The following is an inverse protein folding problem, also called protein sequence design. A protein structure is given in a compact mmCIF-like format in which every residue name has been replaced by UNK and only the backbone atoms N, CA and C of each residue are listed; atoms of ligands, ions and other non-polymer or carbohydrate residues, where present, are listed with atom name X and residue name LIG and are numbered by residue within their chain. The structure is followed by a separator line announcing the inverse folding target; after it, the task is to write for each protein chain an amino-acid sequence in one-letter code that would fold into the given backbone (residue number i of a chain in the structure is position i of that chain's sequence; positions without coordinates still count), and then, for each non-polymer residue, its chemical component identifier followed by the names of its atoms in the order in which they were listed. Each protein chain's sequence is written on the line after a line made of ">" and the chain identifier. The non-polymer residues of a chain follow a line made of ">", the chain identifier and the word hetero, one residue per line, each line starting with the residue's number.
data_IF_453822213986
#
_entry.id   IF_453822213986
#
_cell.length_a   1.000
_cell.length_b   1.000
_cell.length_c   1.000
_cell.angle_alpha   90.00
_cell.angle_beta   90.00
_cell.angle_gamma   90.00
#
_symmetry.space_group_name_H-M   'P 1'
#
loop_
_entity.id
_entity.type
_entity.pdbx_description
1 polymer ?
#
# COMPACT_ATOMS: atom_id res chain seq x y z
N UNK A 1 3.28 -2.87 1.70
CA UNK A 1 2.75 -2.19 0.29
C UNK A 1 2.07 -0.81 1.01
N UNK A 2 2.76 0.69 0.70
CA UNK A 2 2.27 2.04 0.70
C UNK A 2 1.06 1.84 0.11
N UNK A 3 0.05 2.68 0.91
CA UNK A 3 -0.76 2.88 0.70
C UNK A 3 -1.42 4.13 1.57
N UNK A 4 -2.51 5.59 1.15
CA UNK A 4 -2.13 6.31 1.63
C UNK A 4 -3.03 6.59 3.30
N UNK A 5 -2.96 5.56 3.99
CA UNK A 5 -3.15 5.51 5.20
C UNK A 5 -1.45 5.69 5.87
N UNK A 6 -0.35 5.29 4.80
CA UNK A 6 0.90 5.37 5.34
C UNK A 6 1.09 6.42 5.31
N UNK A 7 0.77 7.39 4.00
CA UNK A 7 1.30 9.19 3.29
C UNK A 7 0.30 9.50 4.55
N UNK A 8 -0.71 9.53 5.43
CA UNK A 8 -1.10 10.25 6.10
C UNK A 8 -0.59 10.27 7.37
N UNK A 9 0.15 8.74 7.76
CA UNK A 9 0.65 8.58 9.07
C UNK A 9 2.15 9.73 9.09
N UNK A 10 2.45 9.23 8.08
CA UNK A 10 3.91 10.50 7.48
C UNK A 10 3.57 11.65 7.42
N UNK A 11 2.66 12.53 6.99
CA UNK A 11 1.78 13.58 6.61
C UNK A 11 1.53 14.25 8.63
N UNK A 12 1.00 13.02 8.93
CA UNK A 12 0.69 13.70 10.59
C UNK A 12 2.09 13.82 11.33
N UNK A 13 2.99 12.61 11.06
CA UNK A 13 5.08 12.61 11.89
C UNK A 13 5.12 13.91 10.91
N UNK A 14 5.66 14.47 9.95
CA UNK A 14 5.73 15.75 9.47
C UNK A 14 5.19 16.88 9.86
N UNK A 15 3.60 17.25 10.38
CA UNK A 15 3.64 18.36 11.24
C UNK A 15 4.09 18.19 12.54
N UNK A 16 4.29 17.26 13.25
CA UNK A 16 4.94 17.41 14.62
C UNK A 16 6.07 18.18 15.12
N UNK A 17 6.86 18.54 13.57
CA UNK A 17 8.52 18.91 13.65
C UNK A 17 8.46 19.62 11.97
N UNK A 18 9.94 19.71 11.85
CA UNK A 18 10.23 20.50 10.63
C UNK A 18 10.76 19.61 9.63
N UNK A 19 10.94 18.24 10.21
CA UNK A 19 12.26 17.92 9.13
C UNK A 19 11.83 16.06 9.89
N UNK A 20 11.80 14.99 8.77
CA UNK A 20 11.33 13.32 8.77
C UNK A 20 12.00 12.67 7.83
N UNK A 21 12.47 12.21 9.03
CA UNK A 21 13.56 11.06 8.77
C UNK A 21 12.66 9.62 8.72
N UNK A 22 12.83 8.80 7.64
CA UNK A 22 11.94 7.26 7.61
C UNK A 22 12.73 6.37 7.91
N UNK A 23 12.93 5.33 9.41
CA UNK A 23 13.21 3.77 8.81
C UNK A 23 12.87 3.45 8.09
N UNK A 24 13.33 2.43 7.49
CA UNK A 24 12.79 1.20 6.29
C UNK A 24 13.87 0.13 6.69
N UNK A 25 12.96 -0.82 7.29
CA UNK A 25 13.81 -2.00 7.41
C UNK A 25 14.38 -2.96 6.32
N UNK A 26 14.94 -3.76 6.58
CA UNK A 26 15.69 -5.04 5.04
C UNK A 26 14.01 -5.92 5.17
N UNK A 27 14.70 -6.83 3.65
CA UNK A 27 13.90 -7.83 3.42
C UNK A 27 14.04 -9.00 4.46
N UNK A 28 15.40 -9.31 4.85
CA UNK A 28 15.85 -10.01 5.65
C UNK A 28 15.32 -9.69 7.73
N UNK A 29 15.28 -8.28 8.42
CA UNK A 29 14.84 -8.04 9.22
C UNK A 29 13.06 -8.49 9.52
N UNK A 30 12.49 -8.30 8.36
CA UNK A 30 11.30 -8.24 8.26
C UNK A 30 10.77 -9.47 7.96
N UNK A 31 12.04 -10.24 7.62
CA UNK A 31 11.94 -12.18 7.42
C UNK A 31 11.76 -12.78 8.72
N UNK A 32 12.41 -12.38 9.66
CA UNK A 32 12.90 -12.80 11.27
C UNK A 32 11.09 -12.53 12.17
N UNK A 33 10.65 -11.06 12.04
CA UNK A 33 9.60 -11.21 12.74
C UNK A 33 7.94 -11.57 12.13
N UNK A 34 7.79 -11.42 10.97
CA UNK A 34 6.75 -11.67 10.35
C UNK A 34 6.97 -12.34 8.36
N UNK A 35 5.94 -13.10 7.79
CA UNK A 35 6.26 -13.36 6.51
C UNK A 35 7.43 -12.33 5.94
N UNK A 36 7.60 -12.83 4.55
CA UNK A 36 8.91 -11.99 3.77
C UNK A 36 7.85 -11.02 3.12
N UNK A 37 8.14 -9.77 3.07
CA UNK A 37 7.59 -8.78 2.61
C UNK A 37 7.07 -8.99 0.82
N UNK A 38 5.98 -8.60 0.28
CA UNK A 38 5.46 -8.55 -0.97
C UNK A 38 6.86 -8.18 -1.79
N UNK A 39 7.02 -6.60 -1.39
CA UNK A 39 7.87 -5.36 -2.82
C UNK A 39 9.08 -6.23 -1.41
N UNK A 40 10.37 -5.87 -2.41
CA UNK A 40 12.17 -5.47 -2.25
C UNK A 40 12.11 -4.44 -1.18
N UNK A 41 13.48 -4.78 -0.82
CA UNK A 41 13.67 -3.73 0.32
C UNK A 41 13.81 -2.29 -0.44
N UNK A 42 14.15 -2.54 -2.00
CA UNK A 42 14.55 -1.30 -2.51
C UNK A 42 13.26 -0.34 -3.48
N UNK A 43 12.36 -1.37 -3.86
CA UNK A 43 11.18 -1.09 -3.75
C UNK A 43 10.31 -0.12 -2.91
N UNK A 44 10.46 -0.45 -1.71
CA UNK A 44 10.04 -0.13 -0.45
C UNK A 44 10.88 0.98 0.18
N UNK A 45 11.97 1.13 -0.14
CA UNK A 45 13.06 2.68 -0.22
C UNK A 45 12.51 3.86 -1.16
N UNK A 46 12.61 2.88 -1.75
CA UNK A 46 11.75 4.52 -3.29
C UNK A 46 10.72 4.51 -3.09
N UNK A 47 9.74 3.82 -2.97
CA UNK A 47 8.16 4.46 -2.57
C UNK A 47 8.08 5.09 -1.44
N UNK A 48 8.49 4.76 -0.16
CA UNK A 48 8.69 6.06 0.97
C UNK A 48 9.54 7.15 0.51
N UNK A 49 10.29 7.14 -0.23
CA UNK A 49 11.22 8.45 -0.95
C UNK A 49 9.97 9.24 -1.55
N UNK A 50 9.70 8.54 -2.45
CA UNK A 50 8.41 9.25 -3.00
C UNK A 50 7.39 10.20 -2.58
N UNK A 51 7.13 9.78 -1.31
CA UNK A 51 6.16 10.43 -0.17
C UNK A 51 6.65 12.01 -0.15
N UNK A 52 5.93 12.61 -0.17
CA UNK A 52 6.14 14.67 -0.13
C UNK A 52 6.88 15.04 1.08
N UNK A 53 6.13 14.03 2.09
CA UNK A 53 6.52 14.50 3.53
C UNK A 53 7.82 13.80 3.92
N UNK A 54 8.38 13.04 3.49
CA UNK A 54 9.44 12.59 3.76
C UNK A 54 10.45 13.69 2.98
N UNK A 55 11.50 13.38 3.94
CA UNK A 55 12.71 14.35 3.76
C UNK A 55 14.29 13.34 3.19
N UNK A 56 14.07 12.77 4.14
CA UNK A 56 15.53 11.50 4.44
C UNK A 56 14.80 10.04 4.70
N UNK A 57 15.18 9.02 4.17
CA UNK A 57 15.18 7.74 4.27
C UNK A 57 16.48 7.00 4.86
N UNK A 58 15.94 6.18 5.98
CA UNK A 58 17.15 5.42 6.78
C UNK A 58 16.93 3.94 5.85
N UNK A 59 17.96 3.70 5.55
CA UNK A 59 18.28 2.48 4.88
C UNK A 59 18.36 1.06 5.90
N UNK A 60 17.94 -0.41 6.33
CA UNK A 60 18.28 -1.35 7.20
C UNK A 60 17.84 -0.98 8.46
N UNK A 61 16.86 0.08 8.78
CA UNK A 61 16.70 0.60 9.96
C UNK A 61 15.86 -0.92 10.99
N UNK A 62 16.79 -0.86 12.42
CA UNK A 62 16.25 -1.81 13.13
C UNK A 62 15.29 -1.62 13.15
N UNK A 63 14.23 -3.09 13.35
CA UNK A 63 12.40 -3.38 13.39
C UNK A 63 12.06 -2.66 14.61
N UNK A 64 12.78 -2.61 16.22
CA UNK A 64 12.05 -1.84 16.92
C UNK A 64 13.02 -0.45 16.84
N UNK A 65 12.26 0.51 17.43
CA UNK A 65 12.81 1.90 17.39
C UNK A 65 13.68 1.98 18.80
N UNK A 66 14.61 2.36 19.36
CA UNK A 66 15.77 3.06 20.25
C UNK A 66 15.88 4.40 20.24
N UNK A 67 16.62 4.41 21.47
CA UNK A 67 16.89 5.65 21.56
C UNK A 67 18.40 6.00 21.30
N UNK A 68 19.22 5.41 21.34
CA UNK A 68 20.66 5.28 19.93
C UNK A 68 19.89 5.19 18.74
N UNK A 69 19.12 4.61 18.22
CA UNK A 69 18.89 4.91 16.69
C UNK A 69 18.09 6.54 16.68
N UNK A 70 17.36 6.91 17.75
CA UNK A 70 16.94 8.67 17.43
C UNK A 70 18.30 9.54 18.23
N UNK A 71 18.94 9.21 18.88
CA UNK A 71 20.53 10.04 18.71
C UNK A 71 21.05 10.25 17.68
N UNK A 72 21.60 8.90 16.89
CA UNK A 72 22.40 8.56 16.15
C UNK A 72 21.68 9.54 14.74
N UNK A 73 20.52 9.99 14.59
CA UNK A 73 19.57 10.55 13.16
C UNK A 73 19.66 12.19 14.11
N UNK A 74 19.87 12.30 14.91
CA UNK A 74 19.37 13.14 15.44
C UNK A 74 18.15 13.92 15.77
N UNK A 75 17.50 12.77 16.07
CA UNK A 75 15.78 12.37 16.10
C UNK A 75 15.47 13.01 17.66
N UNK A 76 14.35 14.73 17.64
CA UNK A 76 13.79 14.63 19.09
C UNK A 76 12.88 13.72 19.38
N UNK A 77 12.00 13.10 18.66
CA UNK A 77 11.08 12.14 18.79
C UNK A 77 11.00 11.16 17.53
N UNK A 78 10.61 9.99 18.23
CA UNK A 78 9.39 8.86 16.91
C UNK A 78 8.28 8.82 17.00
N UNK A 79 7.47 8.77 15.95
CA UNK A 79 5.78 9.26 15.80
C UNK A 79 5.40 7.86 15.33
N UNK A 80 4.14 7.00 16.08
CA UNK A 80 4.02 5.69 15.72
C UNK A 80 2.48 5.64 15.70
N UNK A 81 1.55 4.50 15.19
CA UNK A 81 0.12 4.67 15.09
C UNK A 81 0.03 4.35 16.87
N UNK A 82 -1.23 4.23 17.18
CA UNK A 82 -2.36 3.75 18.07
C UNK A 82 -2.02 2.28 18.56
N UNK A 83 -1.55 1.62 17.61
CA UNK A 83 -1.53 0.68 18.39
C UNK A 83 -1.30 -0.29 19.39
N UNK A 84 -1.39 -0.99 20.12
CA UNK A 84 -1.09 -2.45 21.48
C UNK A 84 0.27 -3.01 20.23
N UNK A 85 1.48 -2.43 21.21
CA UNK A 85 2.64 -3.16 20.84
C UNK A 85 2.98 -3.58 22.23
N UNK A 86 2.64 -4.75 22.36
CA UNK A 86 3.18 -5.59 23.72
C UNK A 86 4.33 -6.70 22.83
N UNK A 87 5.24 -6.72 23.64
CA UNK A 87 6.22 -8.09 23.95
C UNK A 87 5.23 -9.34 24.03
N UNK A 88 5.65 -10.60 23.75
CA UNK A 88 5.14 -11.74 24.12
C UNK A 88 4.80 -11.61 26.21
N UNK A 89 6.42 -11.36 26.84
CA UNK A 89 5.96 -11.15 28.58
C UNK A 89 5.02 -9.66 28.97
N UNK A 90 4.10 -9.37 27.82
CA UNK A 90 3.12 -8.21 27.96
C UNK A 90 4.00 -6.64 28.73
N UNK A 91 5.38 -6.93 27.98
CA UNK A 91 5.55 -5.02 28.07
C UNK A 91 5.41 -4.50 26.92
N UNK A 92 5.84 -3.06 27.10
CA UNK A 92 5.71 -2.51 25.45
C UNK A 92 6.82 -2.16 25.10
N UNK A 93 6.91 -2.44 23.45
CA UNK A 93 7.80 -2.57 22.67
C UNK A 93 8.73 -1.57 22.88
N UNK A 94 8.23 -0.33 23.04
CA UNK A 94 8.50 1.04 22.90
C UNK A 94 8.75 1.80 24.36
N UNK A 95 9.23 0.77 25.37
CA UNK A 95 9.08 1.58 26.88
C UNK A 95 10.10 2.36 27.55
N UNK A 96 10.96 2.44 27.19
CA UNK A 96 12.57 2.95 26.59
C UNK A 96 12.23 4.44 26.16
N UNK A 97 11.75 4.03 24.41
CA UNK A 97 11.63 5.66 24.26
C UNK A 97 10.56 6.47 24.71
N UNK A 98 8.95 5.64 25.53
CA UNK A 98 7.94 6.45 26.15
C UNK A 98 8.66 7.14 27.51
N UNK A 99 9.38 6.16 28.42
CA UNK A 99 10.17 6.48 29.14
C UNK A 99 10.70 7.95 29.80
N UNK A 100 11.72 7.97 28.05
CA UNK A 100 12.72 8.83 27.82
C UNK A 100 11.45 10.36 27.41
N UNK A 101 10.11 10.13 27.41
CA UNK A 101 9.73 11.26 26.20
C UNK A 101 9.72 11.88 24.98
N UNK A 102 10.17 10.60 24.11
CA UNK A 102 10.81 11.00 22.91
C UNK A 102 9.53 9.78 22.37
N UNK A 103 8.30 9.63 22.64
CA UNK A 103 7.51 8.84 21.58
C UNK A 103 6.06 9.36 21.56
N UNK A 104 5.38 9.57 20.14
CA UNK A 104 4.57 10.17 20.04
C UNK A 104 3.70 9.42 19.04
N UNK A 105 2.12 9.70 19.86
CA UNK A 105 0.99 9.09 18.67
C UNK A 105 0.45 9.67 17.25
N UNK A 106 0.33 9.03 16.69
CA UNK A 106 -0.63 9.86 15.19
C UNK A 106 -2.10 8.36 15.62
N UNK A 107 -2.83 9.30 14.51
CA UNK A 107 -4.42 8.65 14.30
C UNK A 107 -4.25 7.74 13.20
N UNK A 108 -4.74 6.40 13.78
CA UNK A 108 -5.03 5.54 12.58
C UNK A 108 -6.11 6.19 11.36
N UNK A 109 -5.73 5.97 10.40
CA UNK A 109 -6.37 6.10 8.78
C UNK A 109 -7.39 5.61 9.03
N UNK A 110 -8.98 5.92 8.92
CA UNK A 110 -9.84 5.45 8.51
C UNK A 110 -10.14 5.06 6.89
N UNK A 111 -10.35 3.71 6.79
CA UNK A 111 -11.15 3.51 5.43
C UNK A 111 -10.26 2.49 4.39
N UNK A 112 -8.44 2.14 5.02
CA UNK A 112 -7.83 1.41 4.14
C UNK A 112 -6.90 0.45 5.41
N UNK A 113 -6.42 -0.50 5.40
CA UNK A 113 -5.13 -1.33 5.90
C UNK A 113 -4.87 -2.35 4.53
N UNK A 114 -3.58 -2.56 4.94
CA UNK A 114 -2.79 -3.92 3.94
C UNK A 114 -4.01 -5.31 4.12
N UNK A 115 -4.36 -5.00 5.59
CA UNK A 115 -5.40 -6.83 5.38
C UNK A 115 -6.47 -6.10 4.05
N UNK A 116 -7.31 -5.03 4.22
CA UNK A 116 -8.47 -4.79 3.44
C UNK A 116 -7.80 -5.07 2.40
N UNK A 117 -6.87 -3.99 1.64
CA UNK A 117 -6.47 -4.01 0.33
C UNK A 117 -5.84 -5.54 -0.23
N UNK A 118 -5.65 -6.39 0.26
CA UNK A 118 -5.01 -8.46 0.43
C UNK A 118 -6.82 -8.30 0.10
N UNK A 119 -7.59 -8.65 0.97
CA UNK A 119 -9.20 -8.68 1.18
C UNK A 119 -9.88 -8.41 -0.22
N UNK A 120 -9.33 -7.14 -0.65
CA UNK A 120 -10.31 -7.17 -1.83
C UNK A 120 -9.76 -7.58 -3.19
N UNK A 121 -8.06 -7.99 -3.56
CA UNK A 121 -7.74 -8.31 -4.47
C UNK A 121 -7.97 -9.94 -3.84
N UNK A 122 -8.13 -10.73 -3.33
CA UNK A 122 -8.48 -12.20 -2.81
C UNK A 122 -9.98 -12.56 -3.37
N UNK A 123 -10.88 -11.54 -3.31
CA UNK A 123 -12.19 -11.70 -3.30
C UNK A 123 -12.63 -12.22 -4.45
N UNK A 124 -11.97 -11.82 -5.77
CA UNK A 124 -12.06 -12.24 -6.87
C UNK A 124 -13.72 -11.60 -7.62
N UNK A 125 -14.29 -10.73 -6.46
CA UNK A 125 -15.56 -10.14 -6.94
C UNK A 125 -15.79 -8.59 -6.54
N UNK A 126 -17.12 -8.14 -7.85
CA UNK A 126 -17.12 -6.33 -8.00
C UNK A 126 -17.66 -5.81 -7.22
N UNK A 127 -18.07 -6.55 -5.74
CA UNK A 127 -19.00 -5.86 -4.37
C UNK A 127 -18.21 -4.79 -3.94
N UNK A 128 -16.79 -4.92 -3.61
CA UNK A 128 -16.14 -4.14 -3.01
C UNK A 128 -16.28 -2.85 -2.80
N UNK A 129 -17.19 -1.97 -4.25
CA UNK A 129 -17.40 -1.01 -4.41
C UNK A 129 -19.17 -0.41 -3.83
N UNK A 130 -20.12 -1.36 -3.39
CA UNK A 130 -21.32 -1.26 -3.43
C UNK A 130 -21.42 -1.81 -1.86
N UNK A 131 -22.41 -1.06 -1.09
CA UNK A 131 -23.16 -1.26 0.30
C UNK A 131 -23.93 -2.71 0.27
N UNK A 132 -23.85 -3.80 -0.54
CA UNK A 132 -24.45 -4.39 -0.67
C UNK A 132 -23.34 -5.77 -0.15
N UNK A 133 -23.97 -5.99 1.44
CA UNK A 133 -23.42 -7.40 2.24
C UNK A 133 -23.90 -8.54 1.56
N UNK A 134 -23.06 -8.91 1.08
CA UNK A 134 -23.20 -10.36 0.29
C UNK A 134 -22.99 -11.13 1.37
N UNK A 135 -23.82 -12.26 1.78
CA UNK A 135 -23.72 -13.25 2.86
C UNK A 135 -22.60 -14.13 2.58
N UNK A 136 -21.75 -14.08 1.41
CA UNK A 136 -20.50 -14.46 1.22
C UNK A 136 -19.43 -13.91 1.61
N UNK A 137 -19.23 -12.72 1.83
CA UNK A 137 -18.38 -11.78 2.39
C UNK A 137 -18.03 -12.72 4.14
N UNK A 138 -18.84 -12.51 4.42
CA UNK A 138 -18.56 -12.76 6.00
C UNK A 138 -17.76 -13.82 6.44
N UNK A 139 -18.18 -15.23 5.71
CA UNK A 139 -18.07 -16.46 5.64
C UNK A 139 -16.13 -16.60 5.41
N UNK A 140 -15.80 -15.61 4.54
CA UNK A 140 -14.33 -15.44 3.92
C UNK A 140 -13.39 -14.73 4.99
N UNK A 141 -14.06 -13.32 5.51
CA UNK A 141 -13.32 -12.79 6.25
C UNK A 141 -12.97 -13.37 7.75
N UNK A 142 -14.24 -14.18 8.17
CA UNK A 142 -14.03 -14.91 9.22
C UNK A 142 -12.89 -15.81 9.76
N UNK A 143 -11.99 -16.57 8.16
CA UNK A 143 -11.17 -17.30 7.80
C UNK A 143 -9.91 -16.79 7.66
N UNK A 144 -9.71 -15.29 7.82
CA UNK A 144 -8.76 -14.28 7.93
C UNK A 144 -8.05 -14.48 9.23
N UNK A 145 -8.79 -14.27 10.00
CA UNK A 145 -8.54 -14.42 11.91
C UNK A 145 -8.45 -16.19 12.25
N UNK A 146 -7.47 -17.41 12.05
CA UNK A 146 -7.88 -18.08 12.98
C UNK A 146 -7.17 -17.97 14.45
N UNK A 147 -8.22 -16.99 15.49
CA UNK A 147 -8.57 -16.55 16.79
C UNK A 147 -9.92 -16.57 16.49
N UNK A 148 -10.35 -17.31 17.11
CA UNK A 148 -11.98 -17.24 17.66
C UNK A 148 -12.15 -16.23 18.72
N UNK A 149 -12.72 -14.91 18.20
CA UNK A 149 -12.87 -13.58 18.95
C UNK A 149 -12.50 -12.10 18.33
N UNK A 150 -12.00 -12.17 17.54
CA UNK A 150 -11.30 -11.22 16.67
C UNK A 150 -11.97 -10.66 15.23
N UNK A 151 -13.62 -10.09 15.79
CA UNK A 151 -14.49 -9.39 14.71
C UNK A 151 -13.42 -7.83 14.19
N UNK A 152 -12.59 -7.88 12.81
CA UNK A 152 -12.16 -6.45 12.64
C UNK A 152 -13.30 -5.43 11.70
N UNK A 153 -13.84 -4.66 12.37
CA UNK A 153 -15.00 -4.14 12.10
C UNK A 153 -14.60 -3.64 10.29
N UNK A 154 -13.22 -3.64 9.72
CA UNK A 154 -12.76 -3.32 8.60
C UNK A 154 -12.56 -4.06 7.78
N UNK A 155 -13.09 -4.95 7.69
CA UNK A 155 -13.09 -5.84 6.30
C UNK A 155 -14.40 -5.69 5.58
N UNK A 156 -14.59 -5.16 4.73
CA UNK A 156 -15.88 -5.03 4.13
C UNK A 156 -16.35 -3.34 3.37
N UNK A 157 -15.73 -3.84 2.34
CA UNK A 157 -15.97 -2.62 1.03
C UNK A 157 -15.01 -1.56 1.58
N UNK A 158 -14.60 -0.37 0.47
CA UNK A 158 -14.42 0.84 0.77
C UNK A 158 -14.85 1.58 1.96
N UNK A 159 -14.99 1.58 2.94
CA UNK A 159 -15.73 2.24 3.95
C UNK A 159 -14.86 3.75 4.01
N UNK A 160 -14.28 4.26 3.11
CA UNK A 160 -13.19 5.39 3.17
C UNK A 160 -14.21 6.62 2.69
N UNK A 161 -14.32 7.66 3.74
CA UNK A 161 -15.06 8.63 3.90
C UNK A 161 -14.90 9.66 3.53
N UNK A 162 -14.37 9.91 2.38
CA UNK A 162 -13.72 11.45 1.27
C UNK A 162 -14.47 12.44 2.54
N UNK A 163 -13.38 13.52 2.62
CA UNK A 163 -13.86 14.62 2.85
C UNK A 163 -13.04 16.17 2.48
N UNK A 164 -13.28 17.31 2.36
CA UNK A 164 -13.16 18.50 1.74
C UNK A 164 -11.10 18.62 2.42
N UNK A 165 -11.75 18.33 3.59
CA UNK A 165 -10.46 18.25 4.92
C UNK A 165 -9.40 17.35 4.30
N UNK A 166 -9.58 16.38 4.18
CA UNK A 166 -8.98 15.21 3.60
C UNK A 166 -8.20 15.81 2.45
N UNK A 167 -8.82 15.91 1.84
CA UNK A 167 -8.05 16.46 0.34
C UNK A 167 -7.27 17.72 0.39
N UNK A 168 -7.50 18.65 1.45
CA UNK A 168 -6.50 19.90 1.67
C UNK A 168 -5.93 19.55 2.29
N UNK A 169 -5.15 18.88 3.43
CA UNK A 169 -4.55 18.15 3.74
C UNK A 169 -3.37 16.97 2.94
N UNK A 170 -4.34 16.81 1.72
CA UNK A 170 -3.12 15.68 1.38
C UNK A 170 -2.59 17.22 -0.12
N UNK A 171 -3.52 17.56 -0.35
CA UNK A 171 -2.97 18.24 -2.18
C UNK A 171 -1.44 19.45 -1.31
N UNK A 172 -1.13 20.28 -2.79
CA UNK A 172 -0.27 20.87 -2.23
C UNK A 172 -0.76 22.25 -2.39
N UNK A 173 -2.17 23.04 -2.74
CA UNK A 173 -2.84 24.00 -2.57
C UNK A 173 -2.54 24.69 -3.73
N UNK A 174 -1.20 24.49 -4.47
CA UNK A 174 -0.34 26.23 -5.66
C UNK A 174 -0.84 25.69 -6.64
N UNK A 175 -1.26 26.95 -7.08
CA UNK A 175 -1.72 26.93 -8.86
C UNK A 175 -0.42 27.40 -9.33
N UNK A 176 -0.40 26.62 -10.92
CA UNK A 176 0.71 26.91 -12.19
C UNK A 176 1.51 28.72 -11.41
N UNK A 177 2.19 28.50 -11.69
CA UNK A 177 3.04 29.93 -11.32
C UNK A 177 3.23 30.27 -13.14
N UNK A 178 4.06 31.69 -13.13
CA UNK A 178 4.52 32.33 -14.51
C UNK A 178 5.59 31.55 -14.47
N UNK A 179 5.84 30.93 -15.90
CA UNK A 179 7.29 29.91 -16.23
C UNK A 179 7.25 28.69 -15.83
N UNK A 180 6.18 28.14 -15.25
CA UNK A 180 5.81 26.31 -14.89
C UNK A 180 5.66 25.83 -16.26
N UNK A 181 5.66 24.47 -16.44
CA UNK A 181 5.21 23.91 -17.80
C UNK A 181 4.09 22.76 -16.96
N UNK A 182 3.11 23.43 -17.71
CA UNK A 182 1.73 22.40 -17.28
C UNK A 182 1.72 20.92 -18.57
N UNK A 183 2.17 19.47 -17.24
CA UNK A 183 2.43 18.66 -18.20
C UNK A 183 1.38 17.55 -17.63
N UNK A 184 0.48 17.14 -18.31
CA UNK A 184 -0.89 16.22 -18.30
C UNK A 184 -0.93 14.99 -18.56
N UNK A 185 -0.92 14.04 -17.22
CA UNK A 185 -0.80 12.67 -17.64
C UNK A 185 -2.36 11.71 -16.75
N UNK A 186 -2.93 10.94 -17.71
CA UNK A 186 -3.96 10.30 -17.32
C UNK A 186 -3.82 9.11 -17.13
N UNK A 187 -4.73 8.19 -16.27
CA UNK A 187 -4.72 6.55 -16.01
C UNK A 187 -5.89 6.52 -14.90
N UNK A 188 -5.71 4.81 -14.72
CA UNK A 188 -6.54 4.42 -12.75
C UNK A 188 -5.34 4.74 -12.34
N UNK A 189 -4.21 4.91 -11.85
CA UNK A 189 -3.57 4.89 -10.73
C UNK A 189 -3.99 4.09 -9.68
N UNK A 190 -4.59 3.00 -9.82
CA UNK A 190 -4.78 1.88 -9.18
C UNK A 190 -3.52 1.31 -8.75
N UNK A 191 -3.96 1.31 -6.55
CA UNK A 191 -2.80 0.68 -5.94
C UNK A 191 -1.20 1.47 -6.28
N UNK A 192 -1.57 2.53 -6.46
CA UNK A 192 -0.30 3.56 -6.52
C UNK A 192 1.15 2.97 -5.78
N UNK A 193 1.53 2.95 -7.11
CA UNK A 193 2.98 2.24 -6.31
C UNK A 193 4.29 2.44 -7.29
N UNK A 194 5.25 1.83 -7.22
CA UNK A 194 6.62 2.16 -7.36
C UNK A 194 6.76 2.36 -9.11
N UNK A 195 5.96 1.51 -10.16
CA UNK A 195 5.93 1.94 -11.62
C UNK A 195 5.24 3.09 -11.70
N UNK A 196 4.37 3.94 -11.05
CA UNK A 196 3.90 5.11 -11.47
C UNK A 196 5.05 5.87 -10.51
N UNK A 197 5.46 5.76 -9.53
CA UNK A 197 6.14 6.46 -9.51
C UNK A 197 7.71 6.99 -9.95
N UNK A 198 7.91 5.89 -11.16
CA UNK A 198 9.18 6.38 -11.62
C UNK A 198 8.54 6.83 -12.96
N UNK A 199 7.49 5.90 -13.27
CA UNK A 199 6.76 7.23 -14.67
C UNK A 199 6.76 8.89 -14.25
N UNK A 200 5.99 9.08 -13.38
CA UNK A 200 6.01 10.47 -12.81
C UNK A 200 7.09 11.24 -12.45
N UNK A 201 8.15 10.66 -11.78
CA UNK A 201 9.61 11.02 -11.71
C UNK A 201 10.17 11.33 -13.51
N UNK A 202 9.83 10.81 -14.47
CA UNK A 202 10.74 10.70 -15.51
C UNK A 202 9.78 11.52 -16.03
N UNK A 203 8.39 12.04 -16.15
CA UNK A 203 7.65 13.26 -16.57
C UNK A 203 7.95 14.55 -15.86
N UNK A 204 8.17 14.54 -14.86
CA UNK A 204 8.49 15.49 -14.01
C UNK A 204 10.00 15.87 -14.79
N UNK A 205 11.09 15.47 -14.78
CA UNK A 205 12.40 15.88 -15.37
C UNK A 205 11.90 16.52 -16.94
N UNK A 206 10.55 16.12 -17.86
CA UNK A 206 10.61 17.13 -18.66
C UNK A 206 10.55 18.26 -18.89
N UNK A 207 10.84 19.05 -17.53
CA UNK A 207 10.98 20.55 -17.53
C UNK A 207 11.71 21.21 -16.49
N UNK A 208 12.11 22.16 -16.31
CA UNK A 208 12.63 23.21 -14.87
C UNK A 208 12.03 23.06 -14.21
N UNK A 209 10.77 23.29 -14.52
CA UNK A 209 9.41 23.68 -13.55
C UNK A 209 8.28 23.31 -13.90
N UNK A 210 8.06 21.48 -13.36
CA UNK A 210 7.54 21.37 -14.09
C UNK A 210 6.05 21.10 -13.02
N UNK A 211 4.89 21.30 -13.81
CA UNK A 211 3.22 21.39 -12.79
C UNK A 211 2.76 20.35 -13.29
N UNK A 212 2.94 18.67 -12.69
CA UNK A 212 2.05 17.82 -13.18
C UNK A 212 0.51 17.64 -12.41
N UNK A 213 -0.25 17.51 -14.04
CA UNK A 213 -1.28 17.42 -13.24
C UNK A 213 -1.73 16.12 -13.83
N UNK A 214 -2.15 15.29 -12.53
CA UNK A 214 -3.05 13.73 -12.95
C UNK A 214 -4.23 13.46 -12.79
N UNK A 215 -4.87 13.23 -14.20
CA UNK A 215 -5.93 12.97 -15.15
C UNK A 215 -6.36 11.38 -13.72
N UNK A 216 -7.33 11.22 -13.28
CA UNK A 216 -7.87 10.00 -12.45
C UNK A 216 -9.12 9.45 -13.49
N UNK A 217 -9.14 8.99 -13.97
CA UNK A 217 -10.40 8.12 -14.74
C UNK A 217 -11.62 7.69 -13.44
N UNK A 218 -12.85 7.55 -13.38
CA UNK A 218 -13.61 7.24 -13.44
C UNK A 218 -13.46 5.62 -13.17
N UNK A 219 -14.08 5.23 -11.80
CA UNK A 219 -13.79 3.52 -11.71
C UNK A 219 -14.45 2.89 -12.29
N UNK A 220 -15.85 3.28 -12.70
CA UNK A 220 -16.81 2.35 -13.82
C UNK A 220 -15.55 2.31 -15.28
N UNK A 221 -14.92 3.79 -15.73
CA UNK A 221 -14.39 3.26 -16.99
C UNK A 221 -13.25 2.74 -16.85
N UNK A 222 -12.30 2.67 -15.47
CA UNK A 222 -11.32 1.99 -15.17
C UNK A 222 -11.63 0.14 -15.42
N UNK A 223 -12.66 -0.25 -14.69
CA UNK A 223 -13.74 -1.14 -14.84
C UNK A 223 -13.66 -1.62 -16.24
N UNK A 224 -14.15 -0.95 -17.39
CA UNK A 224 -14.21 -0.72 -18.64
C UNK A 224 -13.39 -1.31 -19.01
N UNK A 225 -11.97 -1.05 -19.40
CA UNK A 225 -10.85 -1.72 -20.05
C UNK A 225 -9.93 -1.94 -19.49
N UNK A 226 -10.06 -2.26 -17.84
CA UNK A 226 -9.39 -3.47 -16.44
C UNK A 226 -10.28 -4.59 -16.65
N UNK A 227 -11.54 -4.74 -16.63
CA UNK A 227 -12.27 -5.51 -16.28
C UNK A 227 -11.74 -6.18 -14.86
N UNK A 228 -12.16 -7.32 -14.55
CA UNK A 228 -12.57 -8.01 -13.35
C UNK A 228 -13.11 -7.05 -12.19
N UNK A 229 -12.62 -6.77 -11.35
CA UNK A 229 -13.09 -6.31 -9.98
C UNK A 229 -12.21 -5.18 -10.07
N UNK A 230 -11.44 -4.39 -10.97
CA UNK A 230 -10.78 -3.76 -10.97
C UNK A 230 -11.71 -1.67 -10.95
N UNK A 231 -11.32 -1.23 -10.33
CA UNK A 231 -10.04 -0.78 -9.50
C UNK A 231 -10.31 -1.40 -8.13
N UNK A 232 -8.80 -1.66 -7.86
CA UNK A 232 -9.06 -2.22 -6.42
C UNK A 232 -9.63 -1.10 -5.27
N UNK A 233 -8.91 0.19 -5.49
CA UNK A 233 -9.12 1.18 -4.76
C UNK A 233 -9.83 2.38 -5.78
N UNK A 234 -10.95 2.85 -4.93
CA UNK A 234 -12.18 3.76 -5.42
C UNK A 234 -11.45 5.37 -6.03
N UNK A 235 -11.96 5.91 -6.50
CA UNK A 235 -11.32 7.19 -6.66
C UNK A 235 -10.78 8.12 -6.00
N UNK A 236 -11.45 7.82 -4.81
CA UNK A 236 -10.95 9.10 -3.70
C UNK A 236 -10.01 8.64 -2.84
N UNK A 237 -10.10 7.09 -2.90
CA UNK A 237 -8.46 6.57 -1.93
C UNK A 237 -7.54 6.26 -3.60
N UNK A 238 -7.30 6.85 -4.74
CA UNK A 238 -6.83 6.67 -5.33
C UNK A 238 -6.48 8.22 -5.66
N UNK A 239 -7.36 9.07 -5.50
CA UNK A 239 -6.82 10.80 -5.01
C UNK A 239 -5.97 10.97 -4.10
N UNK A 240 -5.92 10.38 -2.99
CA UNK A 240 -5.09 10.60 -2.19
C UNK A 240 -4.10 9.80 -2.25
N UNK A 241 -3.91 8.22 -2.68
CA UNK A 241 -2.55 8.18 -2.78
C UNK A 241 -1.86 8.78 -4.24
N UNK A 242 -2.40 9.29 -4.83
CA UNK A 242 -1.46 10.09 -5.77
C UNK A 242 -1.28 11.53 -5.43
N UNK A 243 -1.79 11.98 -4.96
CA UNK A 243 -1.71 13.46 -4.27
C UNK A 243 -0.52 13.60 -3.10
N UNK A 244 0.06 12.13 -2.49
CA UNK A 244 0.60 12.20 -1.49
C UNK A 244 2.10 12.25 -2.07
N UNK A 245 2.39 11.56 -3.39
CA UNK A 245 3.64 11.69 -4.37
C UNK A 245 3.91 13.00 -4.78
N UNK A 246 5.65 13.15 -4.69
CA UNK A 246 6.39 14.56 -4.23
C UNK A 246 6.46 15.30 -6.10
N UNK A 247 6.26 14.60 -6.97
CA UNK A 247 6.07 14.81 -8.15
C UNK A 247 5.10 15.21 -8.61
N UNK A 248 3.59 15.33 -8.02
CA UNK A 248 2.06 15.61 -8.69
C UNK A 248 2.27 16.85 -7.66
N UNK A 249 1.47 18.10 -8.78
CA UNK A 249 1.18 19.32 -7.90
C UNK A 249 -0.56 19.21 -8.02
N UNK A 250 -1.45 18.53 -8.90
CA UNK A 250 -2.53 18.52 -8.96
C UNK A 250 -3.37 17.25 -9.34
N UNK A 251 -4.43 17.20 -8.90
CA UNK A 251 -5.22 15.61 -9.65
C UNK A 251 -6.53 16.27 -9.97
N UNK A 252 -6.75 15.98 -11.31
CA UNK A 252 -8.49 15.79 -11.82
C UNK A 252 -9.27 14.69 -11.62
N UNK A 253 -10.18 14.88 -10.24
CA UNK A 253 -10.85 13.94 -10.21
C UNK A 253 -11.67 13.29 -10.38
N UNK A 254 -11.91 12.62 -11.67
CA UNK A 254 -13.31 11.84 -12.72
C UNK A 254 -12.51 12.34 -13.99
N UNK A 255 -11.51 12.46 -14.35
CA UNK A 255 -10.99 12.41 -15.50
C UNK A 255 -11.76 11.72 -16.57
N UNK A 256 -12.02 12.04 -17.84
CA UNK A 256 -12.24 11.80 -18.90
C UNK A 256 -11.38 10.61 -19.45
N UNK A 257 -11.88 9.65 -19.85
CA UNK A 257 -10.89 8.83 -20.46
C UNK A 257 -9.93 9.38 -22.23
N UNK A 258 -11.01 10.07 -22.73
CA UNK A 258 -10.09 10.69 -23.90
C UNK A 258 -9.70 12.60 -23.33
N UNK A 259 -8.40 12.80 -24.02
CA UNK A 259 -8.01 13.91 -23.76
C UNK A 259 -8.22 14.83 -24.59
N UNK A 260 -9.95 15.57 -24.06
CA UNK A 260 -10.48 16.45 -25.30
C UNK A 260 -9.93 17.46 -25.29
N UNK A 261 -10.03 18.55 -26.29
CA UNK A 261 -9.80 20.43 -25.93
C UNK A 261 -9.99 20.94 -25.21
N UNK A 262 -11.34 20.52 -24.82
CA UNK A 262 -11.59 21.49 -23.35
C UNK A 262 -10.96 21.21 -21.95
N UNK A 263 -10.53 19.97 -21.87
CA UNK A 263 -9.51 19.57 -20.96
C UNK A 263 -8.00 20.16 -20.73
N UNK A 264 -7.55 20.22 -22.43
CA UNK A 264 -6.30 20.89 -22.63
C UNK A 264 -6.28 22.40 -22.08
N UNK A 265 -7.39 22.82 -22.69
CA UNK A 265 -7.34 24.35 -22.84
C UNK A 265 -7.64 25.02 -21.51
N UNK A 266 -8.76 24.62 -20.92
CA UNK A 266 -8.66 24.45 -19.30
C UNK A 266 -7.47 24.58 -18.36
N UNK A 267 -6.69 23.27 -18.26
CA UNK A 267 -5.82 23.46 -17.65
C UNK A 267 -4.60 24.24 -18.31
N UNK A 268 -4.63 24.73 -19.38
CA UNK A 268 -3.59 25.12 -20.05
C UNK A 268 -2.52 24.50 -20.75
N UNK A 269 -2.53 23.67 -20.47
CA UNK A 269 -1.50 21.82 -20.77
C UNK A 269 -0.70 22.31 -21.95
N UNK A 270 0.82 22.15 -21.60
CA UNK A 270 1.72 22.76 -22.64
C UNK A 270 2.59 21.08 -23.30
N UNK A 271 1.76 19.96 -22.23
CA UNK A 271 2.42 18.59 -22.55
C UNK A 271 1.38 17.94 -22.22
N UNK A 272 1.40 16.36 -22.78
CA UNK A 272 0.33 14.99 -22.61
C UNK A 272 1.51 14.17 -22.33
N UNK A 273 1.79 13.35 -21.24
CA UNK A 273 2.74 12.22 -21.78
C UNK A 273 1.70 11.25 -20.76
N UNK A 274 2.47 9.77 -21.65
CA UNK A 274 1.95 8.63 -20.99
C UNK A 274 2.89 7.67 -21.09
N UNK A 275 2.99 6.80 -20.32
CA UNK A 275 4.19 5.77 -20.17
C UNK A 275 3.92 4.64 -21.45
N UNK A 276 4.78 3.83 -21.38
CA UNK A 276 4.90 2.61 -22.66
C UNK A 276 3.88 1.26 -22.60
N UNK A 277 2.96 1.74 -21.25
CA UNK A 277 1.81 0.63 -21.00
C UNK A 277 1.05 0.86 -22.52
N UNK A 278 0.03 0.05 -22.68
CA UNK A 278 -0.67 -0.48 -24.00
C UNK A 278 -1.98 1.28 -23.66
N UNK A 279 -2.50 1.47 -24.61
CA UNK A 279 -3.29 2.67 -25.09
C UNK A 279 -4.55 1.86 -25.37
N UNK A 280 -5.24 1.36 -24.94
CA UNK A 280 -6.65 0.82 -25.23
C UNK A 280 -7.78 2.55 -26.40
N UNK A 281 -8.09 1.92 -26.85
CA UNK A 281 -9.21 2.87 -28.04
C UNK A 281 -10.44 3.12 -27.04
N UNK A 282 -10.91 4.35 -27.30
CA UNK A 282 -12.16 4.45 -26.23
C UNK A 282 -13.29 4.08 -27.05
N UNK A 283 -14.41 4.32 -26.47
CA UNK A 283 -15.90 3.45 -27.05
C UNK A 283 -16.17 3.37 -28.72
N UNK A 284 -15.86 4.48 -28.71
CA UNK A 284 -16.21 4.87 -30.22
C UNK A 284 -14.93 4.23 -31.30
N UNK A 285 -13.81 3.37 -30.76
CA UNK A 285 -12.62 2.96 -31.18
C UNK A 285 -11.53 4.32 -31.66
N UNK A 286 -11.51 5.50 -31.18
CA UNK A 286 -11.02 6.37 -31.43
C UNK A 286 -9.36 6.33 -30.45
N UNK A 287 -8.39 6.73 -30.77
CA UNK A 287 -7.56 6.94 -30.16
C UNK A 287 -7.67 8.20 -28.80
N UNK A 288 -7.11 7.58 -27.56
CA UNK A 288 -7.39 8.72 -26.53
C UNK A 288 -7.06 9.72 -26.14
N UNK A 289 -6.04 9.61 -26.94
CA UNK A 289 -4.48 10.72 -27.27
C UNK A 289 -4.64 11.24 -28.81
N UNK A 290 -6.00 11.34 -29.56
CA UNK A 290 -5.56 11.81 -31.01
C UNK A 290 -5.26 13.41 -30.50
N UNK A 291 -6.08 14.11 -29.84
CA UNK A 291 -6.37 15.68 -29.69
C UNK A 291 -4.75 16.01 -29.39
N UNK A 292 -3.99 15.73 -28.51
CA UNK A 292 -2.80 16.30 -27.99
C UNK A 292 -1.61 15.78 -28.82
N UNK A 293 -2.14 14.36 -29.81
CA UNK A 293 -1.12 14.25 -30.85
C UNK A 293 -1.43 15.05 -31.93
N UNK A 294 -2.25 15.44 -32.53
CA UNK A 294 -2.58 16.52 -33.73
C UNK A 294 -2.66 17.98 -33.17
N UNK A 295 -1.88 18.67 -31.71
CA UNK A 295 -1.49 19.54 -31.33
C UNK A 295 0.18 19.33 -31.18
N UNK A 296 0.63 18.27 -31.63
CA UNK A 296 2.05 17.99 -30.99
C UNK A 296 2.43 18.19 -30.02
N UNK A 297 1.91 18.00 -28.80
CA UNK A 297 2.45 17.68 -27.43
C UNK A 297 2.13 16.99 -26.71
N UNK A 298 2.11 15.36 -26.97
CA UNK A 298 1.79 14.26 -26.89
C UNK A 298 3.49 13.75 -26.86
N UNK A 299 3.54 13.04 -25.73
CA UNK A 299 5.06 12.55 -25.72
C UNK A 299 4.55 11.02 -24.92
N UNK A 300 5.58 9.99 -25.19
CA UNK A 300 5.60 8.90 -24.84
C UNK A 300 6.91 8.57 -23.95
N UNK A 301 6.53 8.55 -22.08
CA UNK A 301 7.51 8.02 -21.15
C UNK A 301 8.00 7.01 -21.28
N UNK A 302 9.69 6.17 -21.11
CA UNK A 302 10.00 5.26 -20.64
C UNK A 302 9.90 5.35 -18.88
N UNK A 303 9.33 4.77 -18.23
CA UNK A 303 10.03 4.54 -16.80
C UNK A 303 11.02 3.67 -16.51
N UNK A 304 11.15 2.63 -17.28
CA UNK A 304 12.07 2.07 -16.86
C UNK A 304 11.60 0.50 -15.99
N UNK A 305 10.54 0.82 -15.80
CA UNK A 305 9.47 0.08 -14.75
C UNK A 305 8.18 -0.37 -15.61
N UNK A 306 8.20 -2.02 -15.46
CA UNK A 306 7.03 -2.65 -16.15
C UNK A 306 6.10 -3.22 -15.10
N UNK A 307 6.08 -2.79 -14.30
CA UNK A 307 5.52 -3.37 -12.53
C UNK A 307 3.91 -2.18 -12.79
N UNK A 308 3.20 -3.45 -12.80
CA UNK A 308 1.18 -2.55 -13.11
C UNK A 308 0.62 -3.07 -11.49
N UNK A 309 -0.43 -2.73 -11.62
CA UNK A 309 -1.34 -3.65 -10.58
C UNK A 309 -1.71 -4.97 -10.60
N UNK A 310 -1.97 -5.69 -11.68
CA UNK A 310 -1.97 -6.88 -12.25
C UNK A 310 -0.47 -7.59 -11.48
N UNK A 311 0.38 -7.32 -11.73
CA UNK A 311 1.25 -7.64 -11.44
C UNK A 311 1.85 -7.84 -9.84
N UNK A 312 1.31 -6.49 -9.18
CA UNK A 312 1.29 -6.59 -7.58
C UNK A 312 0.01 -7.25 -7.29
N UNK A 313 -1.13 -8.13 -7.65
CA UNK A 313 -1.92 -8.60 -7.27
C UNK A 313 -1.21 -10.17 -7.31
N UNK A 314 -0.71 -10.05 -8.89
CA UNK A 314 -0.05 -11.19 -8.73
C UNK A 314 0.95 -12.09 -7.59
N UNK A 315 1.71 -10.89 -7.39
CA UNK A 315 2.58 -11.18 -6.08
C UNK A 315 2.30 -11.76 -5.00
N UNK A 316 1.15 -10.92 -4.63
CA UNK A 316 0.19 -11.22 -2.79
C UNK A 316 -0.51 -12.46 -3.22
N UNK A 317 -1.15 -13.20 -4.17
CA UNK A 317 -1.78 -14.32 -4.63
C UNK A 317 -0.48 -15.35 -4.28
N UNK A 318 0.67 -14.72 -4.73
CA UNK A 318 1.80 -15.91 -4.70
C UNK A 318 2.44 -16.16 -3.13
N UNK A 319 2.47 -14.55 -2.88
CA UNK A 319 3.30 -14.98 -1.43
C UNK A 319 1.80 -15.44 -0.45
N UNK A 320 0.47 -15.50 -0.77
CA UNK A 320 -0.08 -15.93 0.24
C UNK A 320 -0.10 -17.41 -0.04
N UNK A 321 -0.31 -18.17 -1.06
CA UNK A 321 -0.12 -19.17 -1.27
C UNK A 321 1.12 -20.32 -0.72
N UNK A 322 2.18 -19.20 -0.75
CA UNK A 322 3.56 -19.79 0.31
C UNK A 322 3.23 -19.65 1.76
N UNK A 323 2.83 -18.99 1.92
CA UNK A 323 2.55 -18.83 3.37
C UNK A 323 1.37 -19.92 3.76
N UNK A 324 0.56 -20.17 2.76
CA UNK A 324 -0.33 -21.12 3.34
C UNK A 324 0.00 -22.61 3.64
N UNK A 325 1.06 -22.88 2.39
CA UNK A 325 1.28 -24.12 2.38
C UNK A 325 2.67 -24.29 3.46
N UNK A 326 2.95 -22.83 3.89
CA UNK A 326 3.76 -23.40 5.18
C UNK A 326 3.53 -23.53 6.38
N UNK A 327 2.48 -22.95 6.52
CA UNK A 327 1.58 -22.98 7.83
C UNK A 327 0.73 -24.93 7.63
N UNK A 328 0.47 -25.40 6.50
CA UNK A 328 0.13 -26.70 6.30
C UNK A 328 1.69 -27.71 6.42
N UNK A 329 2.13 -27.42 6.29
CA UNK A 329 3.55 -28.76 6.45
C UNK A 329 4.45 -27.79 7.83
N UNK A 330 3.55 -26.84 8.25
CA UNK A 330 4.31 -26.49 9.94
C UNK A 330 3.17 -27.66 10.97
N UNK A 331 2.07 -27.49 10.37
CA UNK A 331 0.77 -27.91 11.52
C UNK A 331 1.00 -29.16 11.20
N UNK A 332 1.39 -29.98 9.73
CA UNK A 332 1.49 -31.45 9.48
C UNK A 332 2.64 -32.11 10.53
N UNK A 333 4.09 -31.41 10.77
CA UNK A 333 5.22 -31.71 11.61
C UNK A 333 4.58 -31.73 13.46
N UNK A 334 4.19 -30.56 13.56
CA UNK A 334 3.86 -30.30 14.92
C UNK A 334 2.55 -31.70 14.91
N UNK A 335 1.65 -31.86 14.39
CA UNK A 335 0.65 -33.39 14.52
C UNK A 335 1.58 -34.21 14.49
N UNK A 336 1.94 -34.44 13.72
CA UNK A 336 3.61 -35.92 13.99
C UNK A 336 4.70 -36.17 15.21
N UNK A 337 5.08 -34.78 15.46
CA UNK A 337 5.66 -34.95 16.65
C UNK A 337 4.74 -35.45 17.86
N UNK A 338 3.30 -34.87 18.02
CA UNK A 338 2.51 -34.83 18.62
C UNK A 338 1.84 -36.50 18.82
N UNK A 339 1.72 -37.01 17.77
CA UNK A 339 1.11 -38.56 17.65
C UNK A 339 2.63 -39.51 18.05
N UNK A 340 4.53 -38.84 17.48
CA UNK A 340 4.96 -39.59 18.10
C UNK A 340 5.32 -39.76 19.25
N UNK A 341 4.40 -38.68 20.22
CA UNK A 341 4.62 -38.48 21.92
C UNK A 341 3.84 -39.18 22.72
N UNK A 342 2.42 -39.43 21.97
CA UNK A 342 1.59 -40.22 22.20
C UNK A 342 1.95 -41.76 22.23
N UNK A 343 2.35 -42.19 21.10
CA UNK A 343 2.91 -43.22 20.90
C UNK A 343 4.05 -43.91 21.78
N UNK A 344 4.96 -43.09 21.86
CA UNK A 344 5.79 -43.60 23.18
C UNK A 344 5.65 -43.48 24.64
N UNK A 345 4.50 -42.98 24.56
CA UNK A 345 4.00 -42.62 26.40
C UNK A 345 3.33 -43.81 26.18
N UNK A 346 2.31 -44.42 25.36
CA UNK A 346 1.75 -45.64 25.68
C UNK A 346 2.38 -46.79 25.36
N UNK A 347 3.83 -46.98 24.70
CA UNK A 347 4.30 -47.73 25.08
C UNK A 347 5.31 -48.24 26.22
N UNK A 348 5.56 -46.66 26.73
CA UNK A 348 5.87 -46.68 28.17
C UNK A 348 5.20 -47.66 29.35
N UNK A 349 3.60 -47.23 29.40
CA UNK A 349 2.82 -47.33 29.89
C UNK A 349 2.45 -49.14 29.74
N UNK A 350 2.45 -49.75 28.69
CA UNK A 350 2.63 -50.91 28.19
C UNK A 350 3.93 -51.72 28.51
N UNK A 351 4.57 -51.11 28.55
CA UNK A 351 6.49 -51.73 28.92
C UNK A 351 6.15 -51.77 30.55
N UNK A 352 5.85 -50.81 31.23
CA UNK A 352 5.86 -50.88 32.56
C UNK A 352 4.37 -51.73 33.33
N UNK A 353 3.36 -51.98 32.37
CA UNK A 353 2.27 -53.07 33.00
C UNK A 353 2.78 -54.42 33.35
N UNK A 354 3.48 -54.51 31.61
CA UNK A 354 4.19 -56.07 31.83
C UNK A 354 5.41 -56.29 33.04
N UNK A 355 6.22 -55.16 32.84
CA UNK A 355 7.11 -55.66 34.18
C UNK A 355 6.45 -55.47 35.37
N UNK A 356 5.25 -55.23 36.05
CA UNK A 356 4.73 -55.64 36.96
C UNK A 356 4.18 -56.70 36.72
N UNK A 357 2.91 -57.41 35.95
CA UNK A 357 3.51 -58.43 35.94
C UNK A 357 4.02 -60.17 35.65
N UNK A 358 5.21 -59.39 35.79
CA UNK A 358 6.14 -60.82 35.49
C UNK A 358 6.89 -60.17 37.25
N UNK A 359 6.51 -59.36 37.77
CA UNK A 359 7.16 -59.11 39.24
C UNK A 359 6.36 -59.75 39.78
N UNK A 360 5.09 -60.15 40.24
CA UNK A 360 4.00 -61.49 40.43
C UNK A 360 4.03 -62.62 40.37
#
# INVERSE_FOLDING_TARGET
>A
MVHYGHSNQLRQAKSMGDYLIVGVHTDAEISKHKGPPVFTQEERYKMVRAIKWVDEIVEGAPYVTTLETLDKYNCDSCVHGDDITLTVDGKDTYAEVKSAGRYRECKRTQGVSTTDLVGRMLLMTKAHHSNMVSSHYQLHTDNFGKGATVHSPWTGVSQFLQTSQKIIQFASGKEPQPGDTIIYVAGAFDLFHIGHVDFLEMVYKQAERAYVIVGLHFDQEVNRYKGKNYPIMNIHERTLSVLACRYVSEVVIGAPYTVGKDLLDHFKVDLVCHGKTEVFPDKDGVDPYAEPRRRGIFRTIDSGNSLTTDDIVQRIIANRLQYEARNQKKEAKEMAVFEAMKRREHQQQQEAQQDEAVAH
#
